data_IF_812147978491
#
_entry.id   IF_812147978491
#
_cell.length_a   1.000
_cell.length_b   1.000
_cell.length_c   1.000
_cell.angle_alpha   90.00
_cell.angle_beta   90.00
_cell.angle_gamma   90.00
#
_symmetry.space_group_name_H-M   'P 1'
#
loop_
_entity.id
_entity.type
_entity.pdbx_description
1 polymer ?
#
# COMPACT_ATOMS: atom_id res chain seq x y z
N UNK A 1 40.37 -12.03 -29.04
CA UNK A 1 39.41 -11.45 -29.27
C UNK A 1 38.18 -11.58 -28.37
N UNK A 2 38.00 -11.14 -27.24
CA UNK A 2 37.54 -11.11 -26.06
C UNK A 2 35.64 -11.80 -26.49
N UNK A 3 35.41 -13.09 -25.45
CA UNK A 3 34.57 -13.61 -25.03
C UNK A 3 33.84 -12.53 -24.30
N UNK A 4 32.47 -11.89 -25.14
CA UNK A 4 31.20 -11.49 -24.60
C UNK A 4 30.71 -12.10 -23.03
N UNK A 5 31.22 -11.97 -22.04
CA UNK A 5 30.28 -12.87 -20.97
C UNK A 5 29.07 -11.49 -21.07
N UNK A 6 28.19 -12.74 -20.95
CA UNK A 6 26.42 -12.31 -20.93
C UNK A 6 26.47 -12.73 -19.45
N UNK A 7 26.49 -11.56 -18.87
CA UNK A 7 25.80 -11.77 -17.29
C UNK A 7 24.62 -11.76 -17.32
N UNK A 8 24.14 -12.90 -16.38
CA UNK A 8 22.95 -13.34 -16.53
C UNK A 8 22.27 -12.14 -15.24
N UNK A 9 21.64 -10.68 -15.49
CA UNK A 9 20.90 -10.06 -15.64
C UNK A 9 19.86 -10.63 -14.22
N UNK A 10 20.15 -10.95 -12.99
CA UNK A 10 19.30 -11.25 -12.17
C UNK A 10 18.18 -10.39 -12.44
N UNK A 11 16.75 -10.53 -12.59
CA UNK A 11 15.97 -9.71 -13.17
C UNK A 11 15.59 -9.49 -11.38
N UNK A 12 15.49 -8.27 -10.94
CA UNK A 12 15.47 -7.72 -9.46
C UNK A 12 13.93 -7.99 -9.74
N UNK A 13 13.16 -7.91 -8.47
CA UNK A 13 12.34 -8.13 -7.92
C UNK A 13 11.56 -7.03 -8.00
N UNK A 14 10.41 -6.50 -8.32
CA UNK A 14 9.67 -5.31 -8.48
C UNK A 14 9.61 -4.63 -6.81
N UNK A 15 9.70 -3.14 -7.05
CA UNK A 15 9.91 -2.64 -5.65
C UNK A 15 8.20 -2.18 -5.53
N UNK A 16 8.06 -2.26 -4.21
CA UNK A 16 6.38 -2.01 -3.60
C UNK A 16 5.85 -1.41 -2.41
N UNK A 17 5.87 -0.09 -2.90
CA UNK A 17 5.15 0.88 -1.94
C UNK A 17 4.05 0.67 -0.96
N UNK A 18 3.81 0.46 0.21
CA UNK A 18 2.69 0.45 0.62
C UNK A 18 1.74 1.94 1.54
N UNK A 19 1.02 2.27 1.30
CA UNK A 19 0.05 3.32 1.95
C UNK A 19 -1.00 3.18 2.40
N UNK A 20 -0.83 2.76 3.58
CA UNK A 20 -2.49 2.55 4.43
C UNK A 20 -3.35 2.97 5.71
N UNK A 21 -4.36 3.64 4.86
CA UNK A 21 -5.51 3.93 5.74
C UNK A 21 -5.66 3.06 7.08
N UNK A 22 -5.11 2.96 8.19
CA UNK A 22 -5.15 2.36 9.46
C UNK A 22 -6.98 2.40 9.65
N UNK A 23 -7.68 3.68 9.53
CA UNK A 23 -8.86 4.25 10.18
C UNK A 23 -9.81 3.11 8.75
N UNK A 24 -9.58 3.02 7.89
CA UNK A 24 -10.44 2.56 6.87
C UNK A 24 -10.48 1.22 6.88
N UNK A 25 -8.81 0.42 7.16
CA UNK A 25 -8.56 -0.80 7.59
C UNK A 25 -7.92 -1.39 8.88
N UNK A 26 -8.79 -1.86 9.38
CA UNK A 26 -7.70 -2.69 11.07
C UNK A 26 -6.67 -3.36 10.16
N UNK A 27 -5.44 -2.32 10.46
CA UNK A 27 -4.37 -3.66 10.38
C UNK A 27 -3.26 -4.05 11.33
N UNK A 28 -4.09 -3.85 12.68
CA UNK A 28 -3.75 -4.68 13.69
C UNK A 28 -4.05 -6.50 13.71
N UNK A 29 -5.44 -6.66 12.64
CA UNK A 29 -5.93 -7.09 12.67
C UNK A 29 -5.54 -8.15 11.10
N UNK A 30 -4.97 -7.21 9.91
CA UNK A 30 -4.46 -7.03 8.71
C UNK A 30 -3.26 -7.31 8.45
N UNK A 31 -2.65 -6.31 9.04
CA UNK A 31 -0.78 -6.02 8.69
C UNK A 31 -0.18 -7.18 8.08
N UNK A 32 -0.14 -8.81 8.93
CA UNK A 32 0.31 -9.50 8.62
C UNK A 32 0.08 -10.04 6.82
N UNK A 33 -1.09 -10.26 6.82
CA UNK A 33 -1.74 -10.52 5.48
C UNK A 33 -1.81 -9.76 4.25
N UNK A 34 -1.65 -8.53 4.44
CA UNK A 34 -0.83 -7.14 3.74
C UNK A 34 0.02 -7.80 3.28
N UNK A 35 1.26 -7.57 3.90
CA UNK A 35 2.62 -7.92 4.32
C UNK A 35 2.86 -9.03 3.30
N UNK A 36 2.08 -10.32 3.52
CA UNK A 36 1.93 -11.78 2.97
C UNK A 36 1.74 -11.01 1.19
N UNK A 37 0.80 -11.16 0.99
CA UNK A 37 0.19 -10.37 -0.09
C UNK A 37 1.21 -9.72 -1.07
N UNK A 38 1.56 -8.21 -0.44
CA UNK A 38 2.66 -7.37 -0.95
C UNK A 38 4.15 -7.89 -1.01
N UNK A 39 4.60 -9.11 -0.43
CA UNK A 39 5.69 -9.78 -0.36
C UNK A 39 5.76 -10.95 -1.63
N UNK A 40 4.63 -11.17 -2.21
CA UNK A 40 4.43 -12.14 -3.28
C UNK A 40 4.46 -11.10 -4.31
N UNK A 41 4.41 -9.49 -4.52
CA UNK A 41 4.27 -9.01 -6.00
C UNK A 41 5.39 -8.78 -6.33
N UNK A 42 6.58 -8.73 -4.88
CA UNK A 42 7.32 -7.89 -5.13
C UNK A 42 8.31 -7.52 -3.49
N UNK A 43 9.71 -6.86 -3.78
CA UNK A 43 10.80 -6.15 -2.34
C UNK A 43 9.86 -5.01 -2.07
N UNK A 44 9.46 -5.17 -0.73
CA UNK A 44 8.78 -4.12 -0.12
C UNK A 44 9.81 -3.20 1.07
N UNK A 45 10.42 -2.07 0.39
CA UNK A 45 11.03 -1.26 0.86
C UNK A 45 10.36 -0.30 1.54
N UNK A 46 9.08 -0.24 1.62
CA UNK A 46 8.35 1.23 2.30
C UNK A 46 6.85 0.36 3.09
N UNK A 47 6.52 0.88 4.00
CA UNK A 47 5.22 0.22 4.60
C UNK A 47 4.75 1.23 5.25
N UNK A 48 3.49 2.25 4.68
CA UNK A 48 3.56 3.30 5.49
C UNK A 48 1.74 3.38 6.17
N UNK A 49 1.97 2.92 7.44
CA UNK A 49 0.54 3.00 8.18
C UNK A 49 -0.14 4.32 9.16
N UNK A 50 -0.91 4.90 8.70
CA UNK A 50 -1.39 6.69 8.95
C UNK A 50 -2.69 6.13 10.15
N UNK A 51 -2.08 6.59 11.06
CA UNK A 51 -3.50 6.96 12.24
C UNK A 51 -2.96 7.83 12.87
N UNK A 52 -4.09 8.45 13.39
CA UNK A 52 -4.08 9.10 15.02
C UNK A 52 -3.34 8.08 16.17
N UNK A 53 -2.18 7.28 15.96
CA UNK A 53 -1.45 6.63 16.57
C UNK A 53 -1.59 7.45 18.17
N UNK A 54 -1.52 8.03 18.57
CA UNK A 54 -1.46 8.77 19.98
C UNK A 54 -3.12 8.53 20.91
N UNK A 55 -3.97 8.01 19.77
CA UNK A 55 -5.54 7.69 20.29
C UNK A 55 -5.50 5.79 20.63
N UNK A 56 -4.00 5.21 19.88
CA UNK A 56 -3.94 3.71 19.86
C UNK A 56 -2.82 3.15 20.74
N UNK A 57 -3.57 2.03 21.58
CA UNK A 57 -2.57 1.03 22.46
C UNK A 57 -1.28 1.20 22.27
N UNK A 58 -0.15 1.86 22.28
CA UNK A 58 0.82 1.38 22.18
C UNK A 58 1.44 0.26 22.00
N UNK A 59 0.91 -0.70 22.54
CA UNK A 59 1.31 -2.22 22.45
C UNK A 59 0.81 -2.59 21.15
N UNK A 60 -0.28 -2.01 19.97
CA UNK A 60 -0.69 -2.13 18.93
C UNK A 60 0.30 -1.27 18.29
N UNK A 61 0.75 -0.40 18.13
CA UNK A 61 1.46 0.54 17.24
C UNK A 61 2.70 -0.25 17.10
N UNK A 62 3.39 -0.21 18.29
CA UNK A 62 4.45 -1.89 18.30
C UNK A 62 4.80 -2.94 17.87
N UNK A 63 3.61 -3.62 17.77
CA UNK A 63 3.39 -5.01 17.13
C UNK A 63 3.39 -4.65 15.71
N UNK A 64 2.96 -3.61 15.16
CA UNK A 64 2.89 -2.88 13.74
C UNK A 64 4.50 -2.77 13.17
N UNK A 65 5.18 -1.99 14.18
CA UNK A 65 6.48 -1.67 14.09
C UNK A 65 7.49 -3.18 13.60
N UNK A 66 6.99 -3.88 14.66
CA UNK A 66 8.11 -4.93 14.52
C UNK A 66 7.79 -5.54 13.18
N UNK A 67 6.38 -5.51 12.78
CA UNK A 67 6.26 -6.31 11.16
C UNK A 67 7.00 -5.42 10.04
N UNK A 68 7.62 -4.38 10.42
CA UNK A 68 8.08 -3.38 9.06
C UNK A 68 7.11 -2.34 9.19
N UNK A 69 6.00 -2.13 9.62
CA UNK A 69 5.09 -0.69 9.22
C UNK A 69 5.85 0.44 9.83
N UNK A 70 5.89 1.79 9.27
CA UNK A 70 6.01 2.51 9.70
C UNK A 70 4.82 3.42 9.99
N UNK A 71 4.75 3.59 11.38
CA UNK A 71 3.51 4.52 11.78
C UNK A 71 3.71 5.87 11.96
N UNK A 72 2.67 6.50 10.82
CA UNK A 72 2.85 7.62 10.71
C UNK A 72 1.66 8.47 11.92
N UNK A 73 2.11 9.10 12.76
CA UNK A 73 1.05 9.62 13.58
C UNK A 73 0.54 11.17 13.16
N UNK A 74 -0.71 11.34 12.79
CA UNK A 74 -1.41 12.28 12.05
C UNK A 74 -2.17 12.87 13.48
N UNK A 75 -1.55 13.63 13.87
CA UNK A 75 -1.86 14.52 15.35
C UNK A 75 -2.90 15.50 15.58
N UNK A 76 -2.79 16.38 14.22
CA UNK A 76 -4.58 16.84 14.37
C UNK A 76 -5.63 15.80 13.76
N UNK A 77 -6.71 15.86 14.49
CA UNK A 77 -8.17 15.48 14.48
C UNK A 77 -8.93 15.96 13.89
N UNK A 78 -8.64 16.91 13.04
CA UNK A 78 -9.18 17.97 12.17
C UNK A 78 -10.28 17.29 10.92
N UNK A 79 -11.08 17.32 10.48
CA UNK A 79 -11.98 16.52 9.61
C UNK A 79 -10.90 16.40 7.93
N UNK A 80 -10.61 15.21 7.87
CA UNK A 80 -9.59 14.77 6.30
C UNK A 80 -8.83 15.04 6.68
N UNK A 81 -8.19 15.33 7.72
CA UNK A 81 -6.18 15.78 8.12
C UNK A 81 -5.62 14.24 7.63
N UNK A 82 -6.35 13.70 8.11
CA UNK A 82 -5.25 12.16 7.09
C UNK A 82 -4.99 11.80 6.49
N UNK A 83 -6.52 12.06 5.63
CA UNK A 83 -6.02 11.78 4.35
C UNK A 83 -5.62 12.67 3.79
N UNK A 84 -5.79 13.60 3.88
CA UNK A 84 -4.66 15.08 2.93
C UNK A 84 -3.30 14.38 3.51
N UNK A 85 -2.98 14.33 4.66
CA UNK A 85 -1.84 13.88 4.85
C UNK A 85 -0.83 12.26 4.09
N UNK A 86 -1.87 11.52 3.95
CA UNK A 86 -1.71 10.62 3.26
C UNK A 86 -1.72 10.72 1.63
N UNK A 87 -2.46 11.31 1.52
CA UNK A 87 -2.30 11.58 -0.34
C UNK A 87 -1.35 12.50 -0.60
N UNK A 88 -0.79 13.29 0.33
CA UNK A 88 0.29 14.68 0.23
C UNK A 88 1.63 13.65 0.06
N UNK A 89 1.74 12.87 1.31
CA UNK A 89 2.50 11.73 1.45
C UNK A 89 3.07 10.76 0.22
N UNK A 90 1.64 10.54 -0.31
CA UNK A 90 1.75 9.41 -1.29
C UNK A 90 2.25 10.10 -2.49
N UNK A 91 1.67 11.01 -3.27
CA UNK A 91 2.13 11.90 -3.93
C UNK A 91 3.10 11.83 -4.11
N UNK A 92 4.48 12.78 -3.00
CA UNK A 92 5.70 13.00 -3.16
C UNK A 92 6.47 12.04 -3.04
N UNK A 93 6.14 10.66 -2.23
CA UNK A 93 6.71 9.58 -1.89
C UNK A 93 6.84 8.71 -3.27
N UNK A 94 5.80 8.55 -3.58
CA UNK A 94 5.74 8.32 -5.31
C UNK A 94 6.28 8.64 -6.59
N UNK A 95 6.86 9.86 -6.74
CA UNK A 95 7.65 10.48 -6.81
C UNK A 95 8.97 10.24 -6.98
N UNK A 96 9.53 10.27 -5.50
CA UNK A 96 10.63 10.53 -4.96
C UNK A 96 11.36 8.94 -5.21
N UNK A 97 10.51 8.13 -4.71
CA UNK A 97 11.16 6.67 -4.92
C UNK A 97 11.01 5.56 -6.18
N UNK A 98 9.92 6.24 -6.95
CA UNK A 98 9.29 6.02 -8.29
C UNK A 98 9.31 4.20 -8.06
N UNK A 99 8.46 3.36 -7.06
CA UNK A 99 8.35 2.28 -6.84
C UNK A 99 7.41 1.46 -8.19
N UNK A 100 7.81 0.39 -8.34
CA UNK A 100 7.06 0.05 -9.29
C UNK A 100 5.55 -0.54 -9.18
N UNK A 101 5.62 -0.50 -7.82
CA UNK A 101 4.08 -1.27 -7.73
C UNK A 101 3.68 -0.27 -6.70
N UNK A 102 2.67 0.50 -7.10
CA UNK A 102 1.63 1.29 -5.59
C UNK A 102 1.39 0.67 -4.91
N UNK A 103 1.05 0.24 -3.57
CA UNK A 103 -0.43 -0.01 -3.11
C UNK A 103 -0.98 1.17 -2.23
N UNK A 104 -2.28 1.02 -2.44
CA UNK A 104 -2.99 1.71 -1.29
C UNK A 104 -3.95 0.93 -0.66
N UNK A 105 -4.12 1.31 0.55
CA UNK A 105 -4.90 0.54 1.57
C UNK A 105 -5.99 1.24 1.95
N UNK A 106 -7.03 1.44 1.18
CA UNK A 106 -8.34 2.09 1.46
C UNK A 106 -9.55 1.46 0.42
N UNK A 107 -10.50 1.74 1.46
CA UNK A 107 -11.72 1.70 0.21
C UNK A 107 -12.33 3.75 -0.22
N UNK A 108 -11.99 4.10 0.59
CA UNK A 108 -12.20 5.70 0.12
C UNK A 108 -12.17 6.18 -1.25
N UNK A 109 -13.27 6.80 -1.83
CA UNK A 109 -13.64 7.39 -3.19
C UNK A 109 -12.65 8.65 -3.14
N UNK A 110 -12.10 9.69 -2.27
CA UNK A 110 -11.87 10.73 -2.35
C UNK A 110 -10.28 10.46 -2.97
N UNK A 111 -9.65 9.32 -2.74
CA UNK A 111 -8.38 9.15 -3.37
C UNK A 111 -8.07 8.57 -5.28
N UNK A 112 -9.64 8.53 -5.96
CA UNK A 112 -9.31 8.54 -7.11
C UNK A 112 -8.83 9.62 -8.12
N UNK A 113 -8.87 10.86 -7.99
CA UNK A 113 -8.01 12.23 -8.36
C UNK A 113 -6.55 11.25 -8.47
N UNK A 114 -5.54 10.55 -7.04
CA UNK A 114 -4.46 10.30 -7.14
C UNK A 114 -4.39 9.30 -7.74
N UNK A 115 -4.98 8.08 -7.79
CA UNK A 115 -5.28 6.67 -8.66
C UNK A 115 -5.05 7.19 -10.23
N UNK A 116 -5.99 8.07 -10.51
CA UNK A 116 -5.97 8.64 -11.72
C UNK A 116 -4.36 8.96 -12.67
N UNK A 117 -3.87 10.55 -11.37
CA UNK A 117 -2.99 10.74 -11.66
C UNK A 117 -1.70 9.39 -12.10
N UNK A 118 -2.00 8.31 -11.36
CA UNK A 118 -0.73 7.30 -11.37
C UNK A 118 -0.78 6.83 -12.79
N UNK A 119 -2.25 5.92 -13.27
CA UNK A 119 -2.59 5.74 -14.22
C UNK A 119 -1.82 6.46 -15.70
N UNK A 120 -2.15 7.36 -15.30
CA UNK A 120 -1.66 8.20 -16.58
C UNK A 120 -0.22 8.58 -16.78
N UNK A 121 0.34 8.27 -15.75
CA UNK A 121 2.05 7.77 -15.75
C UNK A 121 2.34 6.43 -15.98
N UNK A 122 1.56 5.75 -16.46
CA UNK A 122 1.56 4.22 -16.76
C UNK A 122 2.62 3.27 -15.67
N UNK A 123 2.05 4.20 -14.05
CA UNK A 123 2.20 3.58 -12.90
C UNK A 123 0.88 2.28 -12.55
N UNK A 124 1.12 1.18 -12.06
CA UNK A 124 0.77 0.28 -11.30
C UNK A 124 0.26 0.55 -10.25
N UNK A 125 -1.11 1.06 -9.82
CA UNK A 125 -1.72 1.06 -8.39
C UNK A 125 -2.64 0.20 -8.45
N UNK A 126 -2.44 -0.60 -6.94
CA UNK A 126 -3.15 -1.86 -6.61
C UNK A 126 -4.07 -1.40 -5.59
N UNK A 127 -5.60 -0.85 -5.48
CA UNK A 127 -6.29 -0.64 -3.98
C UNK A 127 -6.52 -1.53 -2.98
N UNK A 128 -6.12 -1.94 -2.07
CA UNK A 128 -6.78 -3.01 -0.64
C UNK A 128 -7.73 -2.22 -0.34
N UNK A 129 -9.27 -2.77 -0.14
CA UNK A 129 -9.96 -2.20 0.71
C UNK A 129 -10.55 -3.38 1.53
N UNK A 130 -11.75 -2.92 2.23
CA UNK A 130 -12.57 -4.17 2.61
C UNK A 130 -13.78 -4.54 1.56
N UNK A 131 -14.61 -5.63 1.30
CA UNK A 131 -15.85 -5.53 0.66
C UNK A 131 -16.77 -4.58 1.15
N UNK A 132 -17.19 -4.44 2.09
CA UNK A 132 -18.21 -3.69 2.91
C UNK A 132 -17.67 -2.23 2.49
N UNK A 133 -16.56 -1.59 2.03
CA UNK A 133 -16.26 -0.27 2.19
C UNK A 133 -15.47 0.35 1.29
N UNK A 134 -15.02 -0.45 0.06
CA UNK A 134 -14.56 0.23 -0.86
C UNK A 134 -15.80 0.38 -1.66
N UNK A 135 -15.51 1.75 -2.25
CA UNK A 135 -16.26 2.71 -2.96
C UNK A 135 -16.78 2.07 -4.27
N UNK A 136 -17.52 1.67 -5.08
CA UNK A 136 -17.69 1.89 -6.50
C UNK A 136 -16.88 2.74 -7.44
N UNK A 137 -16.91 4.06 -7.16
CA UNK A 137 -15.90 4.65 -8.04
C UNK A 137 -14.85 4.11 -8.06
N UNK A 138 -14.12 3.27 -6.81
CA UNK A 138 -13.24 2.86 -6.86
C UNK A 138 -13.13 1.69 -7.98
N UNK A 139 -13.68 0.96 -7.73
CA UNK A 139 -14.51 -0.13 -8.91
C UNK A 139 -14.23 -0.19 -9.96
N UNK A 140 -14.57 1.20 -10.05
CA UNK A 140 -14.81 1.16 -11.95
C UNK A 140 -13.30 1.60 -12.25
N UNK A 141 -12.85 2.48 -11.50
CA UNK A 141 -11.92 3.22 -11.62
C UNK A 141 -10.15 2.13 -11.86
N UNK A 142 -10.79 1.29 -11.03
CA UNK A 142 -9.41 0.30 -10.73
C UNK A 142 -10.16 -1.31 -10.97
N UNK A 143 -10.54 -1.55 -11.79
CA UNK A 143 -11.24 -2.92 -12.04
C UNK A 143 -10.05 -4.15 -11.41
N UNK A 144 -9.24 -4.14 -12.16
CA UNK A 144 -8.47 -5.26 -12.10
C UNK A 144 -7.11 -5.04 -10.88
N UNK A 145 -7.27 -4.25 -10.70
CA UNK A 145 -5.96 -4.53 -9.12
C UNK A 145 -6.77 -3.37 -8.14
N UNK A 146 -8.23 -4.29 -8.08
CA UNK A 146 -9.14 -3.94 -6.52
C UNK A 146 -8.94 -5.80 -5.55
N UNK A 147 -8.54 -5.53 -4.44
CA UNK A 147 -8.44 -6.69 -3.95
C UNK A 147 -9.03 -6.59 -2.23
N UNK A 148 -9.45 -7.41 -1.61
CA UNK A 148 -10.10 -7.22 -0.07
C UNK A 148 -9.24 -7.70 0.79
N UNK A 149 -8.96 -7.16 2.04
CA UNK A 149 -8.35 -7.60 2.85
C UNK A 149 -8.70 -9.12 3.36
N UNK A 150 -9.85 -9.30 3.17
CA UNK A 150 -10.63 -10.97 3.68
C UNK A 150 -10.55 -11.87 2.44
N UNK A 151 -9.85 -11.60 1.65
CA UNK A 151 -9.20 -12.47 0.18
C UNK A 151 -7.83 -12.59 0.31
N UNK A 152 -7.07 -11.64 0.83
CA UNK A 152 -5.98 -11.71 0.49
C UNK A 152 -5.20 -13.33 1.12
N UNK A 153 -5.26 -13.98 1.68
CA UNK A 153 -4.68 -15.04 1.78
C UNK A 153 -4.87 -16.10 0.39
N UNK A 154 -6.00 -15.97 -0.03
CA UNK A 154 -6.04 -16.81 -1.66
C UNK A 154 -4.84 -16.27 -2.72
N UNK A 155 -4.45 -15.55 -2.25
CA UNK A 155 -3.45 -15.21 -3.04
C UNK A 155 -1.60 -15.13 -2.89
N UNK A 156 -1.71 -14.85 -1.71
CA UNK A 156 -0.37 -15.70 -1.15
C UNK A 156 0.31 -17.12 -0.79
N UNK A 157 -0.45 -17.83 -1.47
CA UNK A 157 -0.12 -19.38 -1.35
C UNK A 157 -0.33 -19.79 -3.17
N UNK A 158 -0.09 -19.21 -4.26
CA UNK A 158 -0.13 -19.21 -5.15
C UNK A 158 1.51 -19.21 -5.73
N UNK A 159 2.11 -18.25 -4.83
CA UNK A 159 3.30 -18.00 -5.06
C UNK A 159 4.69 -18.82 -4.38
N UNK A 160 4.55 -19.87 -3.56
CA UNK A 160 5.40 -21.13 -3.41
C UNK A 160 5.63 -21.95 -3.66
#
# INVERSE_FOLDING_TARGET
MAQRNLGSEKLQRPTVAVFADGQNVCLKKYGSTIIDFVNSLGDIPFLYAYHHWRAIPKETEHKLQLQGWQCVDVAVKTRNELDNRLMSDFARLSIHWMPDILVLVTGDKDFSPLIRACQMSERRVIVIGRHNNVSQRLQKLNPKDIFFVEDLQKFSKEAA
#
